data_IF_245419606314
#
_entry.id   IF_245419606314
#
_cell.length_a   1.000
_cell.length_b   1.000
_cell.length_c   1.000
_cell.angle_alpha   90.00
_cell.angle_beta   90.00
_cell.angle_gamma   90.00
#
_symmetry.space_group_name_H-M   'P 1'
#
loop_
_entity.id
_entity.type
_entity.pdbx_description
1 polymer ?
#
# COMPACT_ATOMS: atom_id res chain seq x y z
N UNK A 1 4.69 1.23 -11.93
CA UNK A 1 3.90 0.45 -11.35
C UNK A 1 4.62 -0.39 -10.80
N UNK A 2 4.19 -1.13 -9.05
CA UNK A 2 4.25 -1.43 -8.47
C UNK A 2 4.07 -2.77 -8.02
N UNK A 3 5.12 -3.65 -7.83
CA UNK A 3 4.09 -5.57 -7.79
C UNK A 3 5.32 -5.57 -6.72
N UNK A 4 4.39 -6.33 -6.08
CA UNK A 4 4.55 -7.01 -4.24
C UNK A 4 4.48 -8.76 -4.35
N UNK A 5 5.10 -9.41 -4.23
CA UNK A 5 4.76 -11.07 -3.93
C UNK A 5 5.18 -11.38 -2.14
N UNK A 6 4.68 -11.84 -1.91
CA UNK A 6 4.18 -12.38 -0.54
C UNK A 6 4.28 -13.98 -0.13
N UNK A 7 5.32 -14.08 0.22
CA UNK A 7 5.84 -16.05 0.08
C UNK A 7 7.03 -16.71 1.26
N UNK A 8 6.56 -17.63 1.21
CA UNK A 8 7.51 -18.62 2.07
C UNK A 8 8.56 -19.29 1.44
N UNK A 9 9.79 -19.13 2.38
CA UNK A 9 11.15 -19.48 2.22
C UNK A 9 11.38 -21.06 2.68
N UNK A 10 10.90 -20.95 3.99
CA UNK A 10 11.31 -21.67 5.04
C UNK A 10 10.33 -22.96 4.85
N UNK A 11 9.48 -22.66 3.88
CA UNK A 11 8.68 -23.81 3.83
C UNK A 11 7.38 -24.31 4.43
N UNK A 12 5.95 -24.63 4.18
CA UNK A 12 5.11 -25.18 5.33
C UNK A 12 4.71 -26.49 4.62
N UNK A 13 4.52 -27.78 5.61
CA UNK A 13 4.25 -29.34 5.41
C UNK A 13 2.95 -28.82 4.30
N UNK A 14 2.76 -29.61 3.48
CA UNK A 14 1.79 -29.88 2.35
C UNK A 14 1.17 -31.46 2.78
N UNK A 15 0.23 -31.37 3.67
CA UNK A 15 -0.31 -31.93 4.56
C UNK A 15 -1.25 -33.54 3.47
N UNK A 16 -1.47 -32.71 1.89
CA UNK A 16 -1.82 -33.88 1.46
C UNK A 16 -1.09 -35.03 0.77
N UNK A 17 0.01 -34.48 1.32
CA UNK A 17 1.33 -35.70 1.27
C UNK A 17 1.72 -36.05 2.67
N UNK A 18 1.23 -35.66 3.26
CA UNK A 18 2.34 -35.73 5.05
C UNK A 18 1.16 -36.83 5.52
N UNK A 19 0.15 -36.77 5.65
CA UNK A 19 -1.08 -37.02 5.91
C UNK A 19 -1.25 -38.32 6.00
N UNK A 20 -1.64 -38.71 4.65
CA UNK A 20 -1.87 -40.25 4.47
C UNK A 20 -0.65 -41.10 4.34
N UNK A 21 0.47 -40.52 4.23
CA UNK A 21 1.71 -41.33 4.04
C UNK A 21 2.51 -41.61 5.01
N UNK A 22 2.30 -40.95 6.31
CA UNK A 22 2.99 -40.23 7.31
C UNK A 22 1.94 -40.41 8.41
N UNK A 23 1.31 -39.39 8.65
CA UNK A 23 0.53 -39.57 9.67
C UNK A 23 -0.28 -40.76 9.78
N UNK A 24 -0.94 -41.12 8.74
CA UNK A 24 -2.22 -42.20 8.80
C UNK A 24 -1.44 -43.13 8.71
N UNK A 25 0.00 -43.65 8.31
CA UNK A 25 0.59 -44.91 8.45
C UNK A 25 1.79 -45.21 9.02
N UNK A 26 1.98 -44.65 9.93
CA UNK A 26 2.77 -45.00 11.54
C UNK A 26 4.15 -44.62 11.07
N UNK A 27 4.66 -43.89 9.57
CA UNK A 27 5.66 -43.72 9.08
C UNK A 27 6.31 -42.43 10.06
N UNK A 28 5.45 -41.63 10.32
CA UNK A 28 5.99 -40.78 11.51
C UNK A 28 5.50 -40.49 12.67
N UNK A 29 7.13 -40.83 13.53
CA UNK A 29 6.81 -41.00 15.31
C UNK A 29 6.26 -39.74 15.70
N UNK A 30 5.39 -39.31 16.46
CA UNK A 30 5.11 -38.14 17.11
C UNK A 30 5.99 -38.14 18.98
N UNK A 31 6.21 -39.70 18.96
CA UNK A 31 7.06 -39.59 20.32
C UNK A 31 8.48 -39.99 20.95
N UNK A 32 9.06 -40.07 19.71
CA UNK A 32 10.40 -40.04 20.06
C UNK A 32 11.40 -39.75 18.26
N UNK A 33 12.63 -40.00 18.45
CA UNK A 33 13.23 -39.86 17.03
C UNK A 33 12.99 -40.33 15.68
N UNK A 34 13.00 -39.86 15.05
CA UNK A 34 12.24 -40.31 13.16
C UNK A 34 13.25 -41.37 12.54
N UNK A 35 12.09 -42.90 11.74
CA UNK A 35 13.09 -43.22 11.22
C UNK A 35 13.68 -42.60 9.94
N UNK A 36 14.77 -43.08 9.49
CA UNK A 36 15.33 -42.41 8.13
C UNK A 36 13.82 -42.21 6.79
N UNK A 37 13.25 -43.15 7.04
CA UNK A 37 12.42 -42.81 5.83
C UNK A 37 11.18 -41.84 6.13
N UNK A 38 10.61 -41.67 7.75
CA UNK A 38 9.68 -40.65 8.23
C UNK A 38 10.48 -39.56 8.03
N UNK A 39 11.53 -39.53 8.27
CA UNK A 39 12.56 -37.87 8.55
C UNK A 39 12.75 -37.50 6.85
N UNK A 40 12.76 -38.52 5.67
CA UNK A 40 12.62 -37.97 4.62
C UNK A 40 11.44 -37.69 4.17
N UNK A 41 9.95 -38.13 4.12
CA UNK A 41 8.79 -37.72 3.99
C UNK A 41 8.80 -36.28 4.72
N UNK A 42 9.14 -36.24 6.02
CA UNK A 42 8.81 -35.02 6.62
C UNK A 42 9.49 -33.71 5.58
N UNK A 43 10.94 -33.72 5.32
CA UNK A 43 11.59 -33.04 4.96
C UNK A 43 10.95 -32.64 3.35
N UNK A 44 11.01 -33.71 2.61
CA UNK A 44 9.65 -33.76 1.44
C UNK A 44 8.40 -32.90 1.09
N UNK A 45 7.77 -33.14 1.90
CA UNK A 45 6.13 -32.34 2.17
C UNK A 45 6.63 -31.07 2.67
N UNK A 46 7.89 -30.15 3.06
CA UNK A 46 7.84 -28.85 3.00
C UNK A 46 7.80 -28.31 1.28
N UNK A 47 6.46 -27.27 1.20
CA UNK A 47 6.77 -26.41 -0.25
C UNK A 47 7.23 -25.31 0.36
N UNK A 48 7.39 -24.70 -0.71
CA UNK A 48 7.89 -23.55 -0.67
C UNK A 48 6.92 -22.56 -1.78
N UNK A 49 7.11 -21.25 -1.53
CA UNK A 49 6.24 -20.47 -2.92
C UNK A 49 5.16 -19.27 -2.20
N UNK A 50 5.11 -18.66 -3.53
CA UNK A 50 4.24 -17.06 -3.07
C UNK A 50 2.84 -17.46 -2.48
N UNK A 51 2.66 -16.95 -1.43
CA UNK A 51 1.30 -17.19 -1.04
C UNK A 51 0.11 -16.24 -1.78
N UNK A 52 0.99 -14.76 -1.85
CA UNK A 52 -0.17 -13.50 -2.06
C UNK A 52 0.81 -13.08 -3.32
N UNK A 53 -0.38 -12.45 -3.86
CA UNK A 53 0.74 -11.33 -5.33
C UNK A 53 -0.34 -10.27 -4.85
N UNK A 54 0.79 -8.73 -5.36
CA UNK A 54 0.14 -8.00 -5.02
C UNK A 54 0.49 -6.50 -6.33
N UNK A 55 -0.77 -6.28 -7.57
CA UNK A 55 -0.41 -4.57 -8.03
C UNK A 55 -0.55 -3.51 -7.53
N UNK A 56 -0.27 -2.64 -7.98
CA UNK A 56 -0.59 -1.15 -7.91
C UNK A 56 0.11 -0.18 -8.75
N UNK A 57 -0.82 0.32 -9.90
CA UNK A 57 -0.68 1.22 -10.76
C UNK A 57 -1.18 2.36 -10.55
N UNK A 58 -0.43 3.74 -10.74
CA UNK A 58 -0.79 5.20 -10.41
C UNK A 58 -0.46 6.07 -11.64
N UNK A 59 -0.87 6.95 -12.21
CA UNK A 59 -0.72 8.08 -12.67
C UNK A 59 -1.45 9.15 -12.02
N UNK A 60 -1.07 10.52 -12.49
CA UNK A 60 -1.48 11.87 -12.48
C UNK A 60 -0.64 13.04 -13.19
N UNK A 61 -1.87 13.82 -13.42
CA UNK A 61 -1.27 14.84 -14.19
C UNK A 61 -1.92 16.12 -13.36
N UNK A 62 -0.52 17.22 -12.88
CA UNK A 62 -0.93 18.57 -12.14
C UNK A 62 -0.52 19.58 -12.86
N UNK A 63 -0.94 21.18 -13.02
CA UNK A 63 -0.91 21.95 -13.09
C UNK A 63 -1.00 23.08 -12.17
N UNK A 64 -0.27 24.18 -11.82
CA UNK A 64 -0.23 25.56 -11.50
C UNK A 64 0.68 26.34 -11.92
N UNK A 65 -0.02 27.92 -11.90
CA UNK A 65 -0.04 29.50 -11.62
C UNK A 65 0.62 30.22 -10.53
N UNK A 66 1.24 31.06 -10.39
CA UNK A 66 1.61 31.87 -9.39
C UNK A 66 1.85 33.37 -10.14
N UNK A 67 0.99 34.20 -9.49
CA UNK A 67 1.16 35.75 -9.71
C UNK A 67 1.87 36.59 -8.62
N UNK A 68 3.03 37.33 -7.99
CA UNK A 68 3.31 38.34 -7.32
C UNK A 68 1.85 39.51 -7.72
N UNK A 69 1.19 39.71 -6.15
CA UNK A 69 0.19 40.52 -6.39
C UNK A 69 0.78 42.16 -6.01
N UNK A 70 1.50 42.01 -4.68
CA UNK A 70 1.60 43.54 -4.38
C UNK A 70 2.73 43.44 -3.05
N UNK A 71 3.76 44.70 -2.86
CA UNK A 71 4.11 44.91 -1.78
C UNK A 71 3.39 44.88 -0.88
N UNK A 72 2.82 44.05 0.02
CA UNK A 72 1.84 44.40 1.33
C UNK A 72 2.82 44.92 3.02
N UNK A 73 2.65 46.07 2.95
CA UNK A 73 3.61 46.78 4.37
C UNK A 73 4.84 47.22 4.58
N UNK A 74 5.09 47.87 2.87
CA UNK A 74 6.39 48.04 2.45
C UNK A 74 7.44 47.04 3.21
N UNK A 75 7.15 45.51 2.47
CA UNK A 75 7.83 44.97 2.67
C UNK A 75 8.99 44.93 1.99
N UNK A 76 10.13 44.35 1.61
CA UNK A 76 10.97 43.80 0.33
C UNK A 76 10.68 43.10 -0.52
N UNK A 77 9.55 42.13 0.19
CA UNK A 77 9.27 40.98 -0.67
C UNK A 77 7.28 41.31 -1.23
N UNK A 78 7.00 41.15 -2.28
CA UNK A 78 5.70 41.19 -2.41
C UNK A 78 4.72 39.98 -2.47
N UNK A 79 4.03 39.91 -1.98
CA UNK A 79 2.58 38.98 -1.49
C UNK A 79 2.64 37.56 -3.13
N UNK A 80 2.59 36.43 -2.79
CA UNK A 80 2.54 35.81 -4.25
C UNK A 80 1.36 34.52 -3.58
N UNK A 81 0.00 35.12 -4.96
CA UNK A 81 -0.77 33.86 -4.86
C UNK A 81 -0.25 32.74 -5.79
N UNK A 82 -0.43 31.66 -5.93
CA UNK A 82 -0.69 30.28 -6.19
C UNK A 82 -1.68 29.96 -6.30
N UNK A 83 -2.29 29.53 -7.89
CA UNK A 83 -3.31 28.42 -7.99
C UNK A 83 -3.45 27.19 -8.54
N UNK A 84 -3.65 25.91 -8.54
CA UNK A 84 -3.67 24.81 -8.96
C UNK A 84 -4.76 23.37 -9.08
N UNK A 85 -4.33 22.97 -9.98
CA UNK A 85 -5.50 21.78 -10.28
C UNK A 85 -4.36 20.11 -10.06
N UNK A 86 -5.34 18.97 -9.76
CA UNK A 86 -4.33 17.90 -10.01
C UNK A 86 -5.20 16.95 -10.18
N UNK A 87 -5.18 16.08 -11.15
CA UNK A 87 -5.44 14.63 -11.30
C UNK A 87 -4.92 13.23 -11.04
N UNK A 88 -5.44 12.16 -10.39
CA UNK A 88 -4.96 11.24 -10.55
C UNK A 88 -5.51 10.25 -10.22
N UNK A 89 -5.09 9.04 -10.70
CA UNK A 89 -5.62 7.51 -10.57
C UNK A 89 -5.06 6.74 -9.81
N UNK A 90 -5.67 6.30 -8.54
CA UNK A 90 -4.86 4.74 -8.64
C UNK A 90 -5.68 3.28 -8.86
N UNK A 91 -4.89 2.48 -9.06
CA UNK A 91 -5.61 0.75 -9.13
C UNK A 91 -4.54 -0.02 -8.25
N UNK A 92 -5.53 -0.77 -7.46
CA UNK A 92 -4.42 -2.08 -6.56
C UNK A 92 -4.94 -3.47 -6.90
N UNK A 93 -4.70 -4.38 -6.87
CA UNK A 93 -5.70 -5.82 -6.99
C UNK A 93 -4.68 -6.82 -6.39
N UNK A 94 -4.96 -7.67 -5.20
CA UNK A 94 -4.64 -8.49 -4.95
C UNK A 94 -5.07 -9.74 -4.76
N UNK A 95 -4.57 -11.04 -4.84
CA UNK A 95 -4.99 -11.89 -4.58
C UNK A 95 -4.21 -13.16 -4.11
N UNK A 96 -4.61 -14.49 -3.74
CA UNK A 96 -3.55 -15.48 -3.23
C UNK A 96 -3.49 -15.87 -5.03
N UNK A 97 -2.23 -16.89 -4.24
CA UNK A 97 -1.82 -17.54 -5.28
C UNK A 97 -2.22 -19.73 -5.31
N UNK A 98 -2.59 -19.93 -6.31
CA UNK A 98 -2.32 -21.26 -5.71
C UNK A 98 -1.37 -22.38 -5.19
N UNK A 99 -0.84 -21.93 -4.65
CA UNK A 99 0.18 -22.38 -3.61
C UNK A 99 -0.82 -22.58 -1.83
N UNK A 100 -1.24 -21.64 -1.78
CA UNK A 100 -2.07 -21.48 -0.64
C UNK A 100 -3.27 -22.89 -0.95
N UNK A 101 -3.37 -23.57 -1.87
CA UNK A 101 -4.23 -24.81 -1.75
C UNK A 101 -3.05 -25.85 -1.59
N UNK A 102 -1.97 -25.95 -1.14
CA UNK A 102 -1.31 -27.06 -1.13
C UNK A 102 -0.92 -26.45 0.56
N UNK A 103 -0.66 -25.64 1.25
CA UNK A 103 -0.66 -25.37 2.75
C UNK A 103 -1.66 -24.46 3.40
N UNK A 104 -2.90 -24.48 3.45
CA UNK A 104 -3.88 -23.95 3.66
C UNK A 104 -4.10 -24.56 5.05
N UNK A 105 -3.96 -26.06 5.25
CA UNK A 105 -4.12 -26.95 6.02
C UNK A 105 -3.31 -26.12 7.36
N UNK A 106 -2.37 -26.29 6.91
CA UNK A 106 -0.94 -26.26 7.67
C UNK A 106 -0.84 -24.58 8.46
N UNK A 107 -1.37 -23.84 7.67
CA UNK A 107 -1.35 -21.92 7.29
C UNK A 107 -2.85 -21.79 7.84
N UNK A 108 -3.52 -22.03 8.00
CA UNK A 108 -5.04 -21.92 8.09
C UNK A 108 -5.60 -20.82 7.11
N UNK A 109 -4.94 -19.96 6.12
CA UNK A 109 -5.14 -19.08 5.30
C UNK A 109 -5.96 -19.48 4.20
N UNK A 110 -6.94 -18.51 4.37
CA UNK A 110 -8.03 -18.51 2.90
C UNK A 110 -7.85 -18.45 1.72
N UNK A 111 -8.65 -18.48 0.32
CA UNK A 111 -7.88 -17.85 -0.69
C UNK A 111 -9.06 -16.19 -0.44
N UNK A 112 -8.40 -15.39 -1.04
CA UNK A 112 -8.88 -14.08 -1.42
C UNK A 112 -8.51 -13.21 -2.90
N UNK A 113 -9.54 -12.66 -3.37
CA UNK A 113 -9.28 -11.89 -4.32
C UNK A 113 -9.49 -10.31 -4.20
N UNK A 114 -8.98 -9.12 -3.82
CA UNK A 114 -9.52 -7.57 -3.64
C UNK A 114 -8.86 -6.83 -4.43
N UNK A 115 -9.61 -6.14 -4.50
CA UNK A 115 -9.28 -4.83 -5.68
C UNK A 115 -10.10 -3.65 -5.35
N UNK A 116 -9.43 -2.73 -5.73
CA UNK A 116 -9.79 -1.00 -5.61
C UNK A 116 -9.14 -0.35 -6.49
N UNK A 117 -9.82 1.02 -6.74
CA UNK A 117 -9.53 1.68 -7.59
C UNK A 117 -9.92 3.35 -7.43
N UNK A 118 -9.43 4.15 -7.27
CA UNK A 118 -9.59 5.39 -7.10
C UNK A 118 -9.20 6.46 -7.73
N UNK A 119 -10.28 7.70 -8.40
CA UNK A 119 -9.89 8.67 -8.92
C UNK A 119 -9.21 10.25 -7.63
N UNK A 120 -8.59 10.80 -7.48
CA UNK A 120 -8.43 11.91 -6.99
C UNK A 120 -8.15 13.19 -7.67
N UNK A 121 -9.49 14.21 -7.72
CA UNK A 121 -9.13 15.83 -8.18
C UNK A 121 -9.19 16.90 -7.22
N UNK A 122 -8.47 17.54 -7.69
CA UNK A 122 -8.15 18.53 -6.21
C UNK A 122 -8.08 19.70 -7.41
N UNK A 123 -8.35 21.24 -6.59
CA UNK A 123 -8.10 22.13 -6.36
C UNK A 123 -7.67 22.74 -5.56
N UNK A 124 -6.41 23.77 -5.72
CA UNK A 124 -5.78 24.87 -4.32
C UNK A 124 -5.42 26.25 -4.90
N UNK A 125 -5.42 26.71 -3.93
CA UNK A 125 -4.85 27.91 -3.70
C UNK A 125 -3.94 28.22 -2.83
N UNK A 126 -2.97 28.98 -2.83
CA UNK A 126 -1.62 29.36 -1.46
C UNK A 126 -1.83 30.61 -1.75
N UNK A 127 -1.40 31.89 -0.83
CA UNK A 127 -1.07 32.96 -0.02
C UNK A 127 -0.26 33.23 0.48
N UNK A 128 1.00 34.05 0.00
CA UNK A 128 2.21 33.72 1.15
C UNK A 128 2.05 35.69 1.08
N UNK A 129 2.13 35.56 2.67
CA UNK A 129 2.03 37.31 2.68
C UNK A 129 3.60 37.84 3.80
N UNK A 130 4.51 38.31 3.13
CA UNK A 130 5.35 39.10 4.05
C UNK A 130 4.79 40.16 4.41
N UNK A 131 4.43 39.83 5.98
CA UNK A 131 4.23 41.18 6.95
C UNK A 131 5.11 41.99 7.31
N UNK A 132 6.66 41.27 7.60
CA UNK A 132 7.48 42.46 8.24
C UNK A 132 8.75 41.57 7.62
N UNK A 133 10.28 42.04 7.64
CA UNK A 133 11.04 41.32 8.06
C UNK A 133 11.26 39.82 8.84
N UNK A 134 10.82 39.53 9.96
CA UNK A 134 10.69 38.89 10.64
C UNK A 134 9.58 37.75 10.82
N UNK A 135 8.37 38.09 9.91
CA UNK A 135 6.80 37.70 10.19
C UNK A 135 6.22 37.49 8.91
N UNK A 136 6.27 36.07 8.44
CA UNK A 136 5.42 35.94 6.97
C UNK A 136 4.23 35.06 8.01
N UNK A 137 2.86 35.10 6.64
CA UNK A 137 1.35 34.71 6.93
C UNK A 137 1.42 34.15 5.72
N UNK A 138 1.41 32.38 5.74
CA UNK A 138 0.99 31.78 4.59
C UNK A 138 -0.64 31.36 5.33
N UNK A 139 -1.41 31.21 4.06
CA UNK A 139 -3.14 30.96 3.93
C UNK A 139 -2.75 29.49 3.08
N UNK A 140 -3.69 28.89 2.58
CA UNK A 140 -4.11 28.00 2.10
C UNK A 140 -5.05 27.08 2.32
N UNK A 141 -5.38 26.79 0.89
CA UNK A 141 -6.72 25.69 1.34
C UNK A 141 -7.17 25.18 0.09
N UNK A 142 -7.35 23.57 -0.46
CA UNK A 142 -7.26 22.74 -1.04
C UNK A 142 -8.66 21.79 -1.21
N UNK A 143 -9.55 22.02 -1.90
CA UNK A 143 -10.42 20.79 -1.74
C UNK A 143 -10.25 19.66 -2.71
N UNK A 144 -10.21 18.91 -2.34
CA UNK A 144 -9.90 17.32 -3.02
C UNK A 144 -11.30 16.67 -2.98
N UNK A 145 -12.10 16.06 -4.07
CA UNK A 145 -13.34 15.04 -4.29
C UNK A 145 -12.56 13.67 -4.63
N UNK A 146 -12.93 13.10 -4.23
CA UNK A 146 -12.57 11.16 -4.36
C UNK A 146 -14.12 10.39 -4.91
N UNK A 147 -13.46 9.62 -6.00
CA UNK A 147 -14.74 8.81 -6.20
C UNK A 147 -15.38 7.84 -5.78
N UNK A 148 -14.22 7.52 -4.26
CA UNK A 148 -14.62 6.36 -3.54
C UNK A 148 -15.31 6.81 -2.05
N UNK A 149 -14.62 8.08 -1.61
CA UNK A 149 -15.63 8.43 0.18
C UNK A 149 -15.70 9.58 0.03
N UNK A 150 -15.92 10.76 -1.15
CA UNK A 150 -16.52 11.94 -1.15
C UNK A 150 -15.90 12.94 -1.34
N UNK A 151 -15.86 14.02 -0.77
CA UNK A 151 -15.38 15.56 -0.97
C UNK A 151 -14.45 16.12 0.93
N UNK A 152 -13.08 16.65 0.55
CA UNK A 152 -12.88 17.36 1.85
C UNK A 152 -12.35 18.71 1.36
N UNK A 153 -12.64 19.28 2.20
CA UNK A 153 -12.01 20.97 2.58
C UNK A 153 -10.83 20.93 3.61
N UNK A 154 -9.62 21.67 2.97
CA UNK A 154 -8.25 21.30 3.79
C UNK A 154 -7.91 22.85 4.16
N UNK A 155 -8.33 23.52 4.87
CA UNK A 155 -8.00 25.32 5.08
C UNK A 155 -6.79 24.91 5.90
N UNK A 156 -5.70 25.93 5.57
CA UNK A 156 -4.86 25.94 6.81
C UNK A 156 -4.15 27.43 6.68
N UNK A 157 -3.65 28.11 7.99
CA UNK A 157 -3.12 28.89 7.95
C UNK A 157 -1.65 28.73 8.82
N UNK A 158 -0.88 29.63 8.57
CA UNK A 158 0.94 29.48 9.14
C UNK A 158 1.37 30.84 9.17
N UNK A 159 1.52 30.89 10.26
CA UNK A 159 2.78 32.07 10.48
C UNK A 159 3.91 31.45 11.18
N UNK A 160 5.18 32.31 10.70
CA UNK A 160 6.50 31.93 10.65
C UNK A 160 7.28 33.17 10.91
#
# INVERSE_FOLDING_TARGET
>A
QNLNADGNTGGYPNEAVLAPGGILSNLINPFGPQSLQGQALINGSYVNGIYQNGKMSRWSVSGHVSHRLFHWFNTRHAAILAVGASVRGDRFQSATTPYNNLVTAATGLTDFAVQGSRTAQAVYAELNVPMGSHLDVDLSDREDRYSDFGTTNNGKLAVR
#
